data_IF_557719170425
#
_entry.id   IF_557719170425
#
_cell.length_a   1.000
_cell.length_b   1.000
_cell.length_c   1.000
_cell.angle_alpha   90.00
_cell.angle_beta   90.00
_cell.angle_gamma   90.00
#
_symmetry.space_group_name_H-M   'P 1'
#
loop_
_entity.id
_entity.type
_entity.pdbx_description
1 polymer ?
#
# COMPACT_ATOMS: atom_id res chain seq x y z
N UNK A 1 4.31 0.64 -10.80
CA UNK A 1 5.16 1.29 -9.43
C UNK A 1 5.71 2.48 -10.54
N UNK A 2 5.98 3.57 -9.68
CA UNK A 2 6.02 4.75 -10.19
C UNK A 2 7.35 5.13 -9.66
N UNK A 3 7.87 4.59 -8.41
CA UNK A 3 8.92 4.68 -7.88
C UNK A 3 9.40 3.77 -6.97
N UNK A 4 10.70 3.49 -5.99
CA UNK A 4 10.83 3.08 -4.86
C UNK A 4 11.93 3.82 -4.11
N UNK A 5 11.95 3.94 -2.77
CA UNK A 5 12.82 4.65 -2.07
C UNK A 5 12.60 3.54 -0.75
N UNK A 6 14.06 3.05 0.00
CA UNK A 6 14.03 2.64 1.16
C UNK A 6 15.39 3.29 1.79
N UNK A 7 14.82 3.27 3.55
CA UNK A 7 15.67 3.75 4.02
C UNK A 7 16.07 2.91 5.31
N UNK A 8 16.89 2.45 5.72
CA UNK A 8 17.20 1.51 6.66
C UNK A 8 18.60 0.25 6.42
N UNK A 9 18.55 -0.44 7.57
CA UNK A 9 19.14 -1.11 7.20
C UNK A 9 19.36 -2.48 6.05
N UNK A 10 19.50 -2.77 5.01
CA UNK A 10 20.02 -3.49 4.00
C UNK A 10 18.84 -2.85 3.04
N UNK A 11 19.26 -1.50 2.83
CA UNK A 11 18.66 -1.11 1.77
C UNK A 11 19.28 -1.10 0.44
N UNK A 12 20.45 -1.62 0.55
CA UNK A 12 21.26 -1.75 -1.38
C UNK A 12 20.55 -3.19 -1.48
N UNK A 13 20.36 -4.20 -0.37
CA UNK A 13 19.91 -5.50 -0.58
C UNK A 13 18.19 -5.91 -1.15
N UNK A 14 17.48 -4.58 -0.72
CA UNK A 14 15.92 -4.86 -1.12
C UNK A 14 15.77 -3.76 -2.10
N UNK A 15 16.12 -3.12 -2.96
CA UNK A 15 16.17 -1.86 -3.25
C UNK A 15 15.75 -2.12 -5.23
N UNK A 16 16.65 -3.16 -5.51
CA UNK A 16 16.51 -3.99 -6.64
C UNK A 16 15.51 -4.93 -6.69
N UNK A 17 14.75 -5.45 -6.12
CA UNK A 17 13.70 -6.12 -5.95
C UNK A 17 12.36 -5.08 -6.93
N UNK A 18 12.34 -3.81 -6.22
CA UNK A 18 11.34 -2.66 -6.53
C UNK A 18 12.12 -2.31 -8.08
N UNK A 19 13.19 -1.61 -8.51
CA UNK A 19 13.67 -1.36 -9.59
C UNK A 19 13.19 -2.95 -10.75
N UNK A 20 13.93 -4.00 -10.41
CA UNK A 20 13.01 -5.16 -11.38
C UNK A 20 11.63 -5.08 -11.50
N UNK A 21 10.54 -4.72 -10.48
CA UNK A 21 9.42 -4.34 -10.79
C UNK A 21 9.05 -3.46 -11.74
N UNK A 22 9.77 -2.16 -11.60
CA UNK A 22 9.59 -1.21 -12.04
C UNK A 22 10.14 -1.26 -14.06
N UNK A 23 11.53 -1.83 -13.76
CA UNK A 23 11.44 -2.62 -15.09
C UNK A 23 10.54 -3.09 -16.13
N UNK A 24 9.85 -4.30 -15.40
CA UNK A 24 9.12 -5.31 -15.95
C UNK A 24 7.47 -4.56 -15.96
N UNK A 25 7.79 -3.15 -15.54
CA UNK A 25 6.58 -2.53 -16.05
C UNK A 25 5.45 -2.87 -14.96
N UNK A 26 5.54 -3.59 -13.83
CA UNK A 26 4.42 -4.36 -12.89
C UNK A 26 4.09 -3.07 -11.86
N UNK A 27 2.75 -3.55 -11.50
CA UNK A 27 1.84 -2.67 -10.83
C UNK A 27 2.46 -3.07 -9.51
N UNK A 28 1.42 -2.36 -8.74
CA UNK A 28 1.48 -2.75 -6.69
C UNK A 28 1.09 -3.96 -6.49
N UNK A 29 -0.04 -4.86 -7.45
CA UNK A 29 -0.35 -6.12 -7.32
C UNK A 29 0.56 -6.98 -7.34
N UNK A 30 1.83 -7.03 -7.62
CA UNK A 30 2.97 -7.28 -7.84
C UNK A 30 3.30 -8.24 -6.50
N UNK A 31 3.31 -6.90 -5.30
CA UNK A 31 4.08 -6.90 -4.10
C UNK A 31 3.36 -7.28 -2.93
N UNK A 32 1.73 -7.55 -3.50
CA UNK A 32 0.07 -7.82 -2.73
C UNK A 32 0.82 -9.22 -3.22
N UNK A 33 0.49 -10.04 -4.21
CA UNK A 33 0.45 -11.28 -4.44
C UNK A 33 1.38 -12.11 -4.29
N UNK A 34 2.64 -11.80 -4.41
CA UNK A 34 3.96 -12.42 -4.58
C UNK A 34 4.11 -12.89 -2.98
N UNK A 35 4.54 -14.12 -2.71
CA UNK A 35 4.61 -14.33 -1.89
C UNK A 35 6.59 -14.18 -0.85
N UNK A 36 6.61 -13.19 0.10
CA UNK A 36 8.49 -12.75 0.48
C UNK A 36 8.27 -14.10 1.67
N UNK A 37 9.63 -14.34 1.40
CA UNK A 37 10.57 -15.29 2.50
C UNK A 37 10.11 -14.60 4.06
N UNK A 38 10.03 -15.20 4.93
CA UNK A 38 9.84 -15.29 6.23
C UNK A 38 10.96 -15.55 6.85
N UNK A 39 11.64 -14.99 7.86
CA UNK A 39 11.23 -13.40 8.36
C UNK A 39 12.63 -13.04 7.44
N UNK A 40 12.02 -12.05 6.67
CA UNK A 40 13.30 -10.84 6.18
C UNK A 40 12.66 -9.65 6.33
N UNK A 41 13.31 -8.26 5.75
CA UNK A 41 13.10 -6.91 5.41
C UNK A 41 12.30 -7.03 4.52
N UNK A 42 12.32 -8.09 3.34
CA UNK A 42 11.78 -7.81 2.18
C UNK A 42 10.42 -7.58 2.31
N UNK A 43 9.48 -8.33 3.67
CA UNK A 43 8.37 -8.09 4.02
C UNK A 43 7.77 -6.68 3.69
N UNK A 44 8.97 -6.10 3.44
CA UNK A 44 8.05 -4.48 3.68
C UNK A 44 7.73 -3.72 2.49
N UNK A 45 8.08 -4.36 1.20
CA UNK A 45 7.45 -4.41 -0.04
C UNK A 45 5.54 -4.78 0.04
N UNK A 46 5.48 -6.02 0.66
CA UNK A 46 3.92 -6.57 1.19
C UNK A 46 3.83 -5.42 2.04
N UNK A 47 3.78 -5.10 2.99
CA UNK A 47 3.21 -3.98 4.29
C UNK A 47 3.01 -2.99 3.13
N UNK A 48 4.14 -1.97 2.62
CA UNK A 48 3.77 -0.75 1.72
C UNK A 48 3.12 -0.86 0.24
N UNK A 49 2.71 -2.13 -0.15
CA UNK A 49 1.81 -2.45 -1.21
C UNK A 49 0.17 -2.18 -0.48
N UNK A 50 0.01 -2.98 0.62
CA UNK A 50 -0.92 -3.14 1.27
C UNK A 50 -1.76 -2.09 1.52
N UNK A 51 -0.38 -0.84 2.14
CA UNK A 51 -1.02 0.68 2.43
C UNK A 51 -1.29 1.30 1.47
N UNK A 52 -0.32 1.32 0.36
CA UNK A 52 -0.83 2.17 -0.47
C UNK A 52 -2.39 1.95 -1.32
N UNK A 53 -2.36 0.11 -1.40
CA UNK A 53 -3.61 0.01 -1.92
C UNK A 53 -5.08 0.42 -1.08
N UNK A 54 -4.86 0.19 0.37
CA UNK A 54 -5.66 1.03 0.98
C UNK A 54 -5.88 2.23 0.92
N UNK A 55 -4.67 3.18 0.68
CA UNK A 55 -5.29 4.67 0.50
C UNK A 55 -5.87 5.06 -0.88
N UNK A 56 -5.38 4.14 -1.90
CA UNK A 56 -5.96 4.39 -3.32
C UNK A 56 -7.58 3.79 -3.70
N UNK A 57 -7.91 3.12 -2.47
CA UNK A 57 -9.24 2.49 -2.02
C UNK A 57 -10.61 4.14 -1.66
N UNK A 58 -9.88 4.70 -0.91
CA UNK A 58 -9.87 5.42 -0.61
C UNK A 58 -10.12 7.13 -1.45
N UNK A 59 -9.65 7.02 -2.10
CA UNK A 59 -9.14 7.82 -2.67
C UNK A 59 -10.21 7.69 -4.12
N UNK A 60 -10.89 6.69 -4.45
CA UNK A 60 -11.70 6.49 -5.27
C UNK A 60 -13.30 6.55 -4.98
N UNK A 61 -13.81 6.44 -3.20
CA UNK A 61 -14.29 6.70 -3.08
C UNK A 61 -14.91 8.71 -3.58
N UNK A 62 -16.10 8.69 -3.70
CA UNK A 62 -16.39 10.25 -4.69
C UNK A 62 -15.82 11.04 -2.69
N UNK A 63 -15.94 12.43 -3.25
CA UNK A 63 -15.70 12.90 -1.81
C UNK A 63 -16.65 13.37 -1.20
N UNK A 64 -18.48 13.34 -1.53
CA UNK A 64 -19.44 13.11 -1.20
C UNK A 64 -20.05 11.87 -0.08
N UNK A 65 -19.14 11.00 -0.36
CA UNK A 65 -19.30 9.53 0.79
C UNK A 65 -18.07 10.29 1.90
N UNK A 66 -17.45 11.12 2.39
CA UNK A 66 -16.86 11.26 3.77
C UNK A 66 -17.76 12.98 4.21
N UNK A 67 -18.59 13.31 3.77
CA UNK A 67 -19.20 13.89 4.21
C UNK A 67 -20.87 13.50 5.17
N UNK A 68 -20.96 12.80 5.39
CA UNK A 68 -22.01 11.35 5.44
C UNK A 68 -21.70 11.56 6.85
N UNK A 69 -21.41 12.33 8.12
CA UNK A 69 -21.51 11.81 9.51
C UNK A 69 -22.91 11.61 9.97
N UNK A 70 -22.78 10.39 10.63
CA UNK A 70 -24.35 9.69 10.80
C UNK A 70 -24.80 10.63 11.00
N UNK A 71 -25.94 11.52 11.36
CA UNK A 71 -26.67 12.50 12.87
C UNK A 71 -26.80 11.02 13.57
N UNK A 72 -26.50 11.38 14.88
CA UNK A 72 -26.41 10.76 15.78
C UNK A 72 -28.20 11.14 16.21
N UNK A 73 -28.74 10.22 15.68
CA UNK A 73 -30.55 10.59 16.01
C UNK A 73 -30.28 10.26 17.85
N UNK A 74 -30.19 11.64 18.21
CA UNK A 74 -31.10 11.39 19.90
C UNK A 74 -32.89 11.02 19.93
N UNK A 75 -32.43 10.33 19.53
CA UNK A 75 -33.86 9.25 20.38
C UNK A 75 -34.35 10.00 21.20
N UNK A 76 -35.17 11.02 21.30
CA UNK A 76 -35.78 11.23 22.36
C UNK A 76 -36.24 10.04 23.36
N UNK A 77 -35.82 9.76 24.70
CA UNK A 77 -36.95 9.01 25.97
C UNK A 77 -36.53 9.27 27.26
#
# INVERSE_FOLDING_TARGET
>A
VLGVHIIGEGATELIHIGQAVINLGGTVDYFIDNSFNFPTLAEAYKVAALDAWNRLRKLGEPASALEAVPEVKKDAA
#
